data_IF_573164894397
#
_entry.id   IF_573164894397
#
_cell.length_a   1.000
_cell.length_b   1.000
_cell.length_c   1.000
_cell.angle_alpha   90.00
_cell.angle_beta   90.00
_cell.angle_gamma   90.00
#
_symmetry.space_group_name_H-M   'P 1'
#
loop_
_entity.id
_entity.type
_entity.pdbx_description
1 polymer ?
#
# COMPACT_ATOMS: atom_id res chain seq x y z
N UNK A 1 3.69 0.41 -15.53
CA UNK A 1 3.20 1.68 -15.87
C UNK A 1 4.57 2.76 -15.22
N UNK A 2 5.59 2.27 -14.29
CA UNK A 2 6.32 2.78 -13.20
C UNK A 2 7.14 3.65 -14.00
N UNK A 3 7.59 3.35 -14.82
CA UNK A 3 9.31 4.14 -15.42
C UNK A 3 8.68 5.35 -16.22
N UNK A 4 7.32 5.30 -17.10
CA UNK A 4 6.87 6.45 -17.77
C UNK A 4 6.85 7.53 -16.73
N UNK A 5 5.81 7.04 -16.08
CA UNK A 5 5.02 7.73 -14.26
C UNK A 5 6.22 8.67 -13.54
N UNK A 6 7.44 7.39 -13.22
CA UNK A 6 8.34 8.10 -12.58
C UNK A 6 9.50 9.09 -13.39
N UNK A 7 9.65 8.62 -14.44
CA UNK A 7 10.34 9.65 -15.14
C UNK A 7 9.68 11.35 -15.51
N UNK A 8 8.55 10.86 -15.77
CA UNK A 8 7.82 12.54 -15.99
C UNK A 8 7.34 12.96 -14.68
N UNK A 9 7.65 12.60 -13.41
CA UNK A 9 7.66 13.21 -12.27
C UNK A 9 8.89 13.51 -11.72
N UNK A 10 10.32 13.05 -12.48
CA UNK A 10 10.83 13.25 -11.93
C UNK A 10 11.59 14.50 -12.47
N UNK A 11 11.20 14.79 -14.18
CA UNK A 11 11.54 15.47 -15.08
C UNK A 11 10.63 16.77 -14.62
N UNK A 12 9.43 16.76 -14.42
CA UNK A 12 8.18 17.32 -14.29
C UNK A 12 9.27 18.48 -12.81
N UNK A 13 10.01 17.24 -12.10
CA UNK A 13 10.29 18.40 -10.78
C UNK A 13 11.11 19.20 -10.92
N UNK A 14 12.03 18.47 -11.97
CA UNK A 14 13.55 19.50 -11.84
C UNK A 14 13.22 20.40 -12.65
N UNK A 15 12.32 20.50 -14.15
CA UNK A 15 11.56 21.64 -14.61
C UNK A 15 11.19 22.89 -13.82
N UNK A 16 9.99 22.37 -12.75
CA UNK A 16 9.34 23.39 -11.82
C UNK A 16 10.46 24.21 -11.02
N UNK A 17 11.37 23.28 -10.32
CA UNK A 17 12.76 23.70 -9.82
C UNK A 17 13.54 24.85 -10.41
N UNK A 18 13.42 24.58 -11.49
CA UNK A 18 14.07 25.30 -12.31
C UNK A 18 13.43 26.87 -12.71
N UNK A 19 12.09 26.50 -12.82
CA UNK A 19 11.35 27.41 -13.54
C UNK A 19 10.81 28.70 -12.31
N UNK A 20 10.66 28.04 -10.97
CA UNK A 20 10.70 28.90 -9.74
C UNK A 20 12.12 29.29 -9.47
N UNK A 21 13.40 28.75 -9.75
CA UNK A 21 14.43 29.35 -9.80
C UNK A 21 14.73 30.83 -10.59
N UNK A 22 14.43 30.71 -11.43
CA UNK A 22 14.36 31.70 -12.76
C UNK A 22 13.46 32.70 -12.38
N UNK A 23 12.02 32.78 -11.71
CA UNK A 23 11.52 33.01 -10.87
C UNK A 23 11.82 33.87 -10.23
N UNK A 24 12.38 33.53 -9.19
CA UNK A 24 12.77 34.26 -7.82
C UNK A 24 14.01 34.96 -8.21
N UNK A 25 15.00 34.84 -9.07
CA UNK A 25 16.44 35.42 -9.74
C UNK A 25 15.45 36.88 -10.09
N UNK A 26 14.69 36.55 -11.31
CA UNK A 26 13.85 37.86 -12.13
C UNK A 26 13.38 38.86 -10.56
N UNK A 27 12.81 37.94 -9.61
CA UNK A 27 12.10 39.07 -8.94
C UNK A 27 13.27 39.42 -7.71
N UNK A 28 14.53 39.14 -7.55
CA UNK A 28 15.18 40.34 -6.99
C UNK A 28 16.20 41.17 -7.99
N UNK A 29 15.75 41.01 -9.23
CA UNK A 29 16.04 42.12 -10.09
C UNK A 29 15.64 43.48 -9.74
N UNK A 30 15.92 44.92 -9.69
CA UNK A 30 15.20 46.08 -9.06
C UNK A 30 14.34 46.51 -9.80
N UNK A 31 14.22 45.73 -10.82
CA UNK A 31 13.02 46.45 -12.27
C UNK A 31 11.87 45.53 -12.14
N UNK A 32 10.64 46.82 -11.75
CA UNK A 32 9.20 46.43 -11.10
C UNK A 32 8.98 45.71 -12.70
N UNK A 33 9.36 44.51 -14.02
CA UNK A 33 9.07 44.27 -14.58
C UNK A 33 7.98 43.00 -14.79
N UNK A 34 7.24 42.94 -14.96
CA UNK A 34 5.53 41.64 -15.18
C UNK A 34 7.03 40.33 -15.59
N UNK A 35 6.62 39.14 -14.92
CA UNK A 35 7.29 38.13 -14.93
C UNK A 35 7.13 37.92 -16.72
N UNK A 36 8.55 37.42 -17.21
CA UNK A 36 8.90 37.07 -18.65
C UNK A 36 8.16 35.89 -18.91
N UNK A 37 7.60 36.19 -20.82
CA UNK A 37 6.71 35.24 -20.98
C UNK A 37 7.10 33.55 -20.73
N UNK A 38 8.96 33.29 -20.97
CA UNK A 38 9.45 32.13 -21.01
C UNK A 38 9.45 31.74 -19.88
N UNK A 39 9.61 31.80 -18.60
CA UNK A 39 9.30 31.29 -17.16
C UNK A 39 7.91 31.10 -17.00
N UNK A 40 7.26 31.80 -17.52
CA UNK A 40 5.39 31.83 -17.48
C UNK A 40 5.24 29.82 -18.62
N UNK A 41 5.94 29.95 -19.08
CA UNK A 41 5.47 28.86 -20.37
C UNK A 41 6.30 27.55 -19.69
N UNK A 42 7.63 27.58 -19.15
CA UNK A 42 8.41 26.68 -18.46
C UNK A 42 7.78 26.55 -17.00
N UNK A 43 7.26 27.27 -16.59
CA UNK A 43 6.15 26.90 -15.22
C UNK A 43 4.70 26.13 -15.52
N UNK A 44 4.09 26.84 -16.38
CA UNK A 44 3.08 25.90 -16.98
C UNK A 44 3.14 24.69 -17.04
N UNK A 45 4.02 24.01 -18.14
CA UNK A 45 4.77 22.88 -19.22
C UNK A 45 4.88 22.11 -18.20
N UNK A 46 5.99 22.57 -16.91
CA UNK A 46 6.36 21.53 -15.49
C UNK A 46 5.62 21.37 -14.61
N UNK A 47 4.59 22.09 -14.36
CA UNK A 47 3.14 21.89 -13.93
C UNK A 47 2.28 20.51 -14.56
N UNK A 48 2.11 21.32 -15.87
CA UNK A 48 1.22 20.61 -16.54
C UNK A 48 1.71 18.78 -16.27
N UNK A 49 3.60 18.35 -16.65
CA UNK A 49 3.96 17.23 -16.99
C UNK A 49 4.04 16.80 -15.75
N UNK A 50 4.24 17.30 -14.69
CA UNK A 50 4.12 16.57 -13.16
C UNK A 50 2.51 16.49 -12.74
N UNK A 51 1.96 16.95 -13.30
CA UNK A 51 0.34 16.30 -13.12
C UNK A 51 0.32 15.29 -13.81
N UNK A 52 0.37 15.31 -15.06
CA UNK A 52 0.40 13.77 -16.16
C UNK A 52 0.95 12.81 -15.07
N UNK A 53 2.03 12.91 -14.68
CA UNK A 53 3.10 12.03 -14.07
C UNK A 53 2.37 11.56 -12.83
N UNK A 54 1.72 12.48 -12.22
CA UNK A 54 1.09 12.52 -11.06
C UNK A 54 -0.15 10.85 -10.88
N UNK A 55 -0.85 11.30 -11.71
CA UNK A 55 -2.01 10.91 -12.46
C UNK A 55 -1.64 9.24 -12.96
N UNK A 56 -0.67 8.87 -13.39
CA UNK A 56 -0.22 7.96 -14.18
C UNK A 56 0.55 7.34 -13.38
N UNK A 57 0.96 7.57 -12.19
CA UNK A 57 1.62 6.67 -11.34
C UNK A 57 0.55 6.35 -10.25
N UNK A 58 -0.72 6.83 -10.21
CA UNK A 58 -1.62 6.56 -9.30
C UNK A 58 -2.16 4.73 -9.34
N UNK A 59 -1.81 4.06 -8.29
CA UNK A 59 -2.85 2.74 -8.70
C UNK A 59 -3.97 2.91 -8.87
N UNK A 60 -4.23 1.35 -9.58
CA UNK A 60 -5.72 1.20 -10.35
C UNK A 60 -6.65 1.08 -9.37
N UNK A 61 -7.88 1.66 -9.78
CA UNK A 61 -8.82 2.00 -8.89
C UNK A 61 -9.15 0.52 -8.58
N UNK A 62 -9.58 0.29 -7.29
CA UNK A 62 -10.03 -0.81 -6.38
C UNK A 62 -11.89 -0.91 -6.87
N UNK A 63 -12.42 -2.17 -6.97
CA UNK A 63 -13.31 -2.97 -7.83
C UNK A 63 -15.10 -2.14 -6.88
N UNK A 64 -15.71 -1.58 -7.04
CA UNK A 64 -16.67 -1.47 -6.08
C UNK A 64 -17.15 -2.50 -4.97
N UNK A 65 -17.17 -3.29 -5.28
CA UNK A 65 -17.86 -4.47 -4.93
C UNK A 65 -16.57 -5.50 -3.73
N UNK A 66 -16.66 -4.89 -2.47
CA UNK A 66 -15.73 -5.30 -1.51
C UNK A 66 -15.33 -6.90 -1.44
N UNK A 67 -16.38 -7.84 -1.74
CA UNK A 67 -16.38 -9.11 -1.79
C UNK A 67 -15.22 -9.96 -2.93
N UNK A 68 -15.34 -9.05 -4.19
CA UNK A 68 -14.53 -9.28 -4.82
C UNK A 68 -13.56 -8.17 -5.09
N UNK A 69 -13.20 -7.39 -4.55
CA UNK A 69 -11.68 -7.20 -3.89
C UNK A 69 -10.87 -7.80 -3.08
N UNK A 70 -12.00 -8.20 -1.90
CA UNK A 70 -11.05 -9.03 -0.65
C UNK A 70 -11.01 -10.80 -0.85
N UNK A 71 -11.43 -10.58 -2.23
CA UNK A 71 -11.34 -12.45 -2.47
C UNK A 71 -10.25 -12.20 -4.02
N UNK A 72 -9.86 -10.87 -4.31
CA UNK A 72 -8.51 -10.64 -5.40
C UNK A 72 -7.17 -10.70 -3.86
N UNK A 73 -7.37 -9.78 -3.12
CA UNK A 73 -6.32 -9.84 -1.69
C UNK A 73 -5.97 -10.84 -2.11
N UNK A 74 -6.87 -11.87 -1.24
CA UNK A 74 -6.52 -13.19 -0.54
C UNK A 74 -6.18 -13.94 -1.55
N UNK A 75 -6.61 -14.23 -2.56
CA UNK A 75 -5.88 -14.92 -3.91
C UNK A 75 -4.20 -14.15 -4.25
N UNK A 76 -4.43 -12.98 -4.09
CA UNK A 76 -2.60 -12.71 -4.33
C UNK A 76 -1.94 -12.85 -3.44
N UNK A 77 -2.32 -13.07 -1.63
CA UNK A 77 -1.49 -12.94 -0.58
C UNK A 77 -0.78 -14.67 -0.49
N UNK A 78 -2.21 -15.07 -0.71
CA UNK A 78 -1.72 -16.88 -0.90
C UNK A 78 -0.91 -17.42 -1.98
N UNK A 79 -1.00 -16.31 -3.24
CA UNK A 79 0.19 -17.03 -4.08
C UNK A 79 1.41 -16.31 -4.53
N UNK A 80 1.52 -15.58 -3.62
CA UNK A 80 2.74 -14.98 -2.81
C UNK A 80 3.54 -15.52 -1.46
N UNK A 81 2.79 -16.09 -0.87
CA UNK A 81 2.90 -17.05 0.52
C UNK A 81 3.24 -18.00 -0.31
N UNK A 82 2.66 -19.15 -1.30
CA UNK A 82 3.15 -19.99 -2.16
C UNK A 82 4.47 -19.90 -2.75
N UNK A 83 4.71 -19.07 -3.19
CA UNK A 83 5.85 -18.15 -3.84
C UNK A 83 7.25 -18.66 -2.89
N UNK A 84 6.55 -18.01 -1.80
CA UNK A 84 7.80 -17.93 -0.73
C UNK A 84 8.12 -19.10 -0.33
N UNK A 85 7.51 -20.42 -0.58
CA UNK A 85 7.62 -21.68 0.31
C UNK A 85 6.74 -21.87 1.38
N UNK A 86 5.73 -20.92 1.46
CA UNK A 86 5.10 -21.14 2.56
C UNK A 86 3.85 -22.15 2.08
N UNK A 87 3.95 -22.97 2.65
CA UNK A 87 2.60 -24.12 2.16
C UNK A 87 1.32 -23.25 3.21
N UNK A 88 1.29 -22.59 4.45
CA UNK A 88 0.20 -22.02 4.87
C UNK A 88 -0.74 -21.02 3.96
N UNK A 89 -1.87 -21.46 3.97
CA UNK A 89 -3.05 -20.62 3.48
C UNK A 89 -3.21 -19.29 4.07
N UNK A 90 -1.95 -18.53 4.11
CA UNK A 90 -2.19 -17.28 4.67
C UNK A 90 -3.41 -16.36 4.03
N UNK A 91 -4.99 -16.68 4.18
CA UNK A 91 -5.77 -15.47 4.19
C UNK A 91 -5.54 -14.56 5.28
N UNK A 92 -5.54 -13.09 4.95
CA UNK A 92 -6.05 -11.93 5.46
C UNK A 92 -6.60 -12.03 6.50
N UNK A 93 -7.96 -12.60 5.87
CA UNK A 93 -9.46 -12.32 6.74
C UNK A 93 -9.74 -13.36 7.70
N UNK A 94 -8.19 -14.75 7.62
CA UNK A 94 -8.33 -15.67 8.52
C UNK A 94 -9.02 -15.31 9.89
N UNK A 95 -8.58 -14.29 10.71
CA UNK A 95 -9.25 -13.64 12.00
C UNK A 95 -10.38 -13.46 11.71
N UNK A 96 -11.50 -13.47 10.99
CA UNK A 96 -12.62 -12.97 10.72
C UNK A 96 -13.40 -14.59 10.72
N UNK A 97 -12.88 -15.29 10.04
CA UNK A 97 -13.20 -16.77 9.67
C UNK A 97 -12.98 -17.42 11.48
N UNK A 98 -11.63 -17.43 12.21
CA UNK A 98 -11.48 -18.16 13.55
C UNK A 98 -12.76 -17.23 13.94
N UNK A 99 -13.38 -16.66 14.22
CA UNK A 99 -14.26 -15.50 15.19
C UNK A 99 -14.04 -16.11 16.49
N UNK A 100 -12.42 -15.14 16.93
CA UNK A 100 -12.20 -15.77 18.41
C UNK A 100 -13.20 -15.11 19.19
N UNK A 101 -14.38 -14.30 19.12
CA UNK A 101 -15.03 -13.69 20.45
C UNK A 101 -16.38 -15.35 20.64
N UNK A 102 -16.25 -15.61 19.43
CA UNK A 102 -17.33 -17.16 19.67
C UNK A 102 -16.67 -18.43 20.19
N UNK A 103 -15.44 -18.08 20.61
CA UNK A 103 -14.74 -19.67 20.14
C UNK A 103 -15.34 -20.48 21.53
N UNK A 104 -15.77 -21.68 21.23
CA UNK A 104 -15.93 -22.10 22.95
C UNK A 104 -15.26 -22.87 23.49
N UNK A 105 -14.96 -22.07 24.68
CA UNK A 105 -13.97 -22.52 25.20
C UNK A 105 -13.52 -23.77 26.49
N UNK A 106 -15.24 -23.87 26.63
CA UNK A 106 -15.33 -25.35 27.06
C UNK A 106 -15.32 -26.17 26.57
N UNK A 107 -16.23 -26.51 25.12
CA UNK A 107 -15.41 -27.71 24.15
C UNK A 107 -13.57 -27.61 23.91
N UNK A 108 -13.21 -26.68 23.46
CA UNK A 108 -12.03 -26.70 23.28
C UNK A 108 -10.75 -27.31 24.19
N UNK A 109 -11.73 -26.64 25.90
CA UNK A 109 -10.38 -27.35 26.59
C UNK A 109 -11.19 -28.76 27.15
N UNK A 110 -12.06 -29.54 26.61
CA UNK A 110 -12.58 -30.82 26.64
C UNK A 110 -11.90 -31.65 25.59
N UNK A 111 -11.80 -31.15 24.20
CA UNK A 111 -10.74 -32.02 23.12
C UNK A 111 -9.37 -31.66 23.50
N UNK A 112 -8.55 -30.70 24.56
CA UNK A 112 -7.21 -30.76 24.75
C UNK A 112 -7.16 -31.57 25.76
N UNK A 113 -8.07 -31.93 26.67
CA UNK A 113 -7.89 -32.61 27.93
C UNK A 113 -8.04 -34.29 27.21
N UNK A 114 -8.65 -34.40 26.55
CA UNK A 114 -8.93 -36.00 25.57
C UNK A 114 -8.01 -36.31 25.28
N UNK A 115 -7.25 -35.23 24.39
CA UNK A 115 -6.01 -35.27 23.09
C UNK A 115 -4.64 -35.37 24.18
N UNK A 116 -4.49 -35.23 25.15
CA UNK A 116 -3.63 -35.08 26.27
C UNK A 116 -3.44 -36.58 26.91
N UNK A 117 -4.86 -36.97 27.15
CA UNK A 117 -4.85 -38.49 27.35
C UNK A 117 -4.58 -39.31 26.51
N UNK A 118 -5.10 -39.06 25.15
CA UNK A 118 -4.65 -39.88 23.71
C UNK A 118 -3.24 -40.25 23.31
N UNK A 119 -2.54 -38.89 23.86
CA UNK A 119 -0.97 -38.82 23.57
C UNK A 119 -0.18 -39.29 24.38
N UNK A 120 -0.44 -39.73 25.65
CA UNK A 120 0.40 -40.23 26.85
C UNK A 120 0.91 -39.48 27.93
N UNK A 121 1.12 -37.75 27.57
CA UNK A 121 1.65 -37.12 28.67
C UNK A 121 1.39 -36.90 29.79
N UNK A 122 2.38 -36.82 30.87
CA UNK A 122 1.70 -36.50 31.84
C UNK A 122 1.37 -35.04 32.38
N UNK A 123 0.25 -34.90 32.56
CA UNK A 123 -0.98 -34.00 32.70
C UNK A 123 -0.43 -33.42 33.92
N UNK A 124 0.21 -32.48 33.61
CA UNK A 124 0.84 -31.09 35.21
C UNK A 124 -0.81 -30.40 35.23
N UNK A 125 -0.75 -31.24 36.26
CA UNK A 125 -2.10 -31.05 37.27
C UNK A 125 -1.63 -29.83 37.85
N UNK A 126 -1.99 -28.46 37.28
CA UNK A 126 -2.27 -27.21 37.70
C UNK A 126 -3.71 -26.86 38.98
N UNK A 127 -3.07 -27.63 39.72
CA UNK A 127 -3.98 -27.15 41.23
C UNK A 127 -4.45 -25.63 41.47
N UNK A 128 -5.69 -25.59 41.38
CA UNK A 128 -6.07 -24.31 41.74
C UNK A 128 -7.52 -24.70 42.80
#
# INVERSE_FOLDING_TARGET
MTLISTSLNSLGLVLLTHAVYSAHEHSLLPTTATLPLDITIELLTAVLLLCIGIVLASPDLKPINWSVWGGKLSREEHKAAVKAGDVTERDPYVQLDIRRGFLDIRGKRQEFADWDIMTGLPSYRTGY
#
